data_IF_585920253545
#
_entry.id   IF_585920253545
#
_cell.length_a   1.000
_cell.length_b   1.000
_cell.length_c   1.000
_cell.angle_alpha   90.00
_cell.angle_beta   90.00
_cell.angle_gamma   90.00
#
_symmetry.space_group_name_H-M   'P 1'
#
loop_
_entity.id
_entity.type
_entity.pdbx_description
1 polymer ?
#
# COMPACT_ATOMS: atom_id res chain seq x y z
N UNK A 1 -1.03 4.00 -22.60
CA UNK A 1 -0.16 2.88 -22.58
C UNK A 1 -0.69 1.90 -22.21
N UNK A 2 0.15 1.32 -23.11
CA UNK A 2 0.09 -0.85 -22.63
C UNK A 2 1.09 -0.95 -21.41
N UNK A 3 1.01 -1.58 -20.79
CA UNK A 3 1.26 -2.09 -19.78
C UNK A 3 2.50 -3.16 -20.40
N UNK A 4 3.57 -3.35 -19.87
CA UNK A 4 4.74 -4.52 -20.02
C UNK A 4 3.85 -5.93 -19.57
N UNK A 5 4.33 -6.71 -20.90
CA UNK A 5 3.58 -8.03 -20.40
C UNK A 5 5.21 -8.86 -19.54
N UNK A 6 4.69 -9.94 -19.27
CA UNK A 6 5.50 -10.69 -17.89
C UNK A 6 7.08 -11.11 -18.67
N UNK A 7 6.76 -11.17 -19.42
CA UNK A 7 8.53 -11.68 -20.13
C UNK A 7 9.23 -10.20 -20.76
N UNK A 8 8.79 -9.46 -20.56
CA UNK A 8 9.34 -7.71 -20.70
C UNK A 8 10.02 -7.72 -19.30
N UNK A 9 9.08 -7.95 -18.90
CA UNK A 9 9.89 -7.67 -17.14
C UNK A 9 10.40 -8.65 -16.40
N UNK A 10 10.74 -10.01 -16.97
CA UNK A 10 11.76 -10.89 -16.94
C UNK A 10 13.15 -10.62 -17.73
N UNK A 11 12.92 -10.09 -19.26
CA UNK A 11 14.27 -9.69 -19.63
C UNK A 11 14.72 -8.69 -18.92
N UNK A 12 14.13 -7.73 -18.87
CA UNK A 12 14.82 -6.70 -18.23
C UNK A 12 15.16 -6.83 -16.58
N UNK A 13 14.99 -7.45 -16.08
CA UNK A 13 16.09 -8.36 -14.80
C UNK A 13 16.98 -9.04 -15.14
N UNK A 14 16.93 -9.78 -15.95
CA UNK A 14 17.68 -10.85 -16.43
C UNK A 14 18.89 -9.40 -17.12
N UNK A 15 18.69 -9.05 -18.19
CA UNK A 15 19.49 -8.05 -18.62
C UNK A 15 20.02 -7.10 -17.69
N UNK A 16 19.84 -6.79 -17.03
CA UNK A 16 20.64 -5.82 -15.72
C UNK A 16 21.32 -6.71 -14.99
N UNK A 17 21.35 -7.83 -14.77
CA UNK A 17 21.99 -8.58 -13.79
C UNK A 17 23.61 -8.30 -14.32
N UNK A 18 23.65 -8.57 -15.53
CA UNK A 18 24.83 -8.73 -16.34
C UNK A 18 25.76 -7.22 -16.95
N UNK A 19 24.77 -6.41 -16.67
CA UNK A 19 25.11 -4.91 -17.70
C UNK A 19 25.86 -4.22 -16.31
N UNK A 20 27.06 -4.49 -17.16
CA UNK A 20 28.19 -3.72 -15.94
C UNK A 20 28.20 -1.97 -16.55
N UNK A 21 27.51 -1.86 -17.37
CA UNK A 21 27.15 -0.26 -18.24
C UNK A 21 26.05 0.69 -17.01
N UNK A 22 25.30 -0.47 -16.35
CA UNK A 22 24.68 -0.07 -15.28
C UNK A 22 24.82 0.91 -14.31
N UNK A 23 24.43 2.11 -14.30
CA UNK A 23 24.64 3.07 -13.06
C UNK A 23 24.12 2.99 -11.99
N UNK A 24 23.73 2.50 -10.95
CA UNK A 24 23.14 2.48 -9.88
C UNK A 24 23.17 3.75 -8.93
N UNK A 25 21.99 4.41 -8.34
CA UNK A 25 22.33 5.50 -7.83
C UNK A 25 21.11 5.02 -6.18
N UNK A 26 21.52 5.62 -4.87
CA UNK A 26 20.84 5.83 -4.29
C UNK A 26 20.16 7.03 -3.33
N UNK A 27 18.79 7.04 -2.91
CA UNK A 27 18.10 8.19 -2.84
C UNK A 27 17.25 7.69 -1.55
N UNK A 28 17.24 8.62 -0.59
CA UNK A 28 16.53 8.48 0.95
C UNK A 28 15.28 9.27 0.49
N UNK A 29 14.21 8.89 1.10
CA UNK A 29 13.26 9.56 0.78
C UNK A 29 12.58 9.54 2.34
N UNK A 30 12.78 11.25 2.85
CA UNK A 30 11.87 11.44 3.69
C UNK A 30 10.56 12.10 4.13
N UNK A 31 10.14 11.59 5.46
CA UNK A 31 8.98 12.30 5.09
C UNK A 31 8.32 13.28 6.53
N UNK A 32 8.01 14.44 6.41
CA UNK A 32 7.84 15.94 6.96
C UNK A 32 6.61 15.90 7.35
N UNK A 33 6.15 16.47 8.22
CA UNK A 33 4.74 16.98 8.49
C UNK A 33 4.68 18.41 8.16
N UNK A 34 3.86 19.29 7.28
CA UNK A 34 4.35 20.43 7.29
C UNK A 34 3.89 21.26 8.20
N UNK A 35 4.48 22.63 8.51
CA UNK A 35 4.55 23.33 8.94
C UNK A 35 2.80 23.88 9.28
N UNK A 36 3.12 24.17 10.80
CA UNK A 36 1.39 24.21 11.33
C UNK A 36 0.28 23.07 11.18
N UNK A 37 1.02 21.93 11.20
CA UNK A 37 -0.18 20.88 10.83
C UNK A 37 0.38 19.92 12.17
N UNK A 38 -1.11 18.93 12.54
CA UNK A 38 -0.84 18.15 14.08
C UNK A 38 -0.51 17.07 13.04
N UNK A 39 -0.05 16.04 13.84
CA UNK A 39 -0.08 14.71 14.21
C UNK A 39 -1.22 14.11 13.70
N UNK A 40 -1.98 14.52 14.40
CA UNK A 40 -3.47 13.85 14.47
C UNK A 40 -4.63 14.74 13.51
N UNK A 41 -3.88 15.62 12.53
CA UNK A 41 -4.81 15.95 11.91
C UNK A 41 -5.40 14.94 10.37
N UNK A 42 -6.45 15.00 9.97
CA UNK A 42 -7.19 13.87 8.82
C UNK A 42 -6.96 14.77 7.53
N UNK A 43 -6.11 15.92 7.48
CA UNK A 43 -6.04 16.36 6.32
C UNK A 43 -5.43 16.56 5.30
N UNK A 44 -5.75 16.22 3.81
CA UNK A 44 -5.10 15.88 2.67
C UNK A 44 -3.59 16.50 2.87
N UNK A 45 -2.60 15.89 1.90
CA UNK A 45 -1.69 16.23 1.61
C UNK A 45 -0.42 17.26 2.65
N UNK A 46 -0.95 16.50 4.13
CA UNK A 46 -0.45 17.05 5.62
C UNK A 46 1.01 16.42 5.28
N UNK A 47 1.83 16.25 4.76
CA UNK A 47 3.07 15.59 4.46
C UNK A 47 4.13 16.08 3.06
N UNK A 48 5.38 16.39 3.45
CA UNK A 48 6.12 16.58 1.85
C UNK A 48 7.27 15.52 2.58
N UNK A 49 7.05 15.56 1.42
CA UNK A 49 8.56 14.47 0.80
C UNK A 49 9.78 15.00 0.49
N UNK A 50 10.69 14.49 0.60
CA UNK A 50 11.98 15.51 0.44
C UNK A 50 12.82 13.64 -0.13
N UNK A 51 13.83 14.01 -0.82
CA UNK A 51 14.57 13.58 -1.79
C UNK A 51 16.13 13.57 -1.28
N UNK A 52 16.90 12.70 -0.43
CA UNK A 52 18.40 13.25 -0.53
C UNK A 52 19.51 11.59 -1.34
N UNK A 53 20.37 12.39 -2.13
CA UNK A 53 20.65 11.59 -2.64
C UNK A 53 22.25 10.75 -1.75
N UNK A 54 21.96 9.32 -1.17
CA UNK A 54 22.92 8.64 -0.03
C UNK A 54 24.08 8.29 -1.43
N UNK A 55 25.61 8.80 -1.20
CA UNK A 55 26.71 7.87 -1.84
C UNK A 55 26.65 6.46 -1.59
N UNK A 56 26.63 5.89 -2.41
CA UNK A 56 26.92 4.52 -2.26
C UNK A 56 28.47 3.56 -3.29
N UNK A 57 28.87 3.13 -2.45
CA UNK A 57 30.42 2.47 -2.57
C UNK A 57 29.91 1.18 -3.77
N UNK A 58 30.79 0.79 -4.49
CA UNK A 58 30.28 -0.11 -5.98
C UNK A 58 30.04 -1.73 -5.06
N UNK A 59 30.30 -1.60 -4.27
CA UNK A 59 29.75 -3.33 -3.65
C UNK A 59 28.57 -3.42 -3.37
N UNK A 60 28.11 -1.44 -2.66
CA UNK A 60 27.06 -1.47 -2.44
C UNK A 60 26.04 -1.10 -3.54
N UNK A 61 26.32 -1.20 -4.67
CA UNK A 61 25.65 -0.68 -6.16
C UNK A 61 25.69 -1.73 -6.24
N UNK A 62 26.31 -2.88 -6.47
CA UNK A 62 26.48 -4.21 -6.64
C UNK A 62 24.85 -5.02 -5.92
N UNK A 63 24.87 -4.60 -4.77
CA UNK A 63 24.27 -5.45 -3.73
C UNK A 63 23.01 -5.05 -4.41
N UNK A 64 22.52 -3.64 -4.76
CA UNK A 64 21.49 -3.43 -4.72
C UNK A 64 20.85 -3.45 -6.53
N UNK A 65 21.81 -3.88 -7.40
CA UNK A 65 21.77 -4.02 -8.55
C UNK A 65 20.88 -5.81 -8.63
N UNK A 66 22.07 -6.65 -8.00
CA UNK A 66 21.57 -7.89 -7.55
C UNK A 66 19.83 -7.67 -6.96
N UNK A 67 19.93 -7.81 -6.10
CA UNK A 67 18.58 -7.47 -5.10
C UNK A 67 17.30 -7.16 -6.25
N UNK A 68 17.74 -5.94 -7.39
CA UNK A 68 16.41 -5.61 -7.96
C UNK A 68 16.16 -6.78 -8.97
N UNK A 69 17.56 -6.94 -9.54
CA UNK A 69 17.26 -8.46 -10.95
C UNK A 69 16.61 -9.65 -10.00
N UNK A 70 17.16 -9.89 -8.75
CA UNK A 70 16.74 -11.34 -8.20
C UNK A 70 15.37 -11.50 -7.70
N UNK A 71 14.73 -9.62 -6.87
CA UNK A 71 13.35 -10.03 -6.97
C UNK A 71 12.39 -10.09 -8.03
N UNK A 72 12.70 -9.29 -8.83
CA UNK A 72 11.72 -9.51 -10.15
C UNK A 72 11.55 -10.77 -10.42
N UNK A 73 12.51 -11.74 -11.14
CA UNK A 73 12.95 -12.54 -11.47
C UNK A 73 12.23 -14.06 -10.11
N UNK A 74 12.05 -13.36 -9.13
CA UNK A 74 11.76 -14.11 -7.75
C UNK A 74 9.97 -14.46 -7.92
N UNK A 75 9.29 -13.11 -8.16
CA UNK A 75 8.24 -12.78 -8.55
C UNK A 75 7.78 -13.18 -9.76
N UNK A 76 8.14 -12.48 -10.59
CA UNK A 76 7.98 -12.98 -11.91
C UNK A 76 7.77 -13.96 -13.01
N UNK A 77 8.69 -15.13 -12.50
CA UNK A 77 8.94 -16.79 -13.02
C UNK A 77 8.26 -17.75 -12.27
N UNK A 78 7.26 -17.10 -11.41
CA UNK A 78 6.18 -18.09 -10.90
C UNK A 78 5.08 -18.60 -11.69
N UNK A 79 4.76 -20.10 -11.70
CA UNK A 79 4.13 -20.53 -13.03
C UNK A 79 3.10 -19.96 -13.14
N UNK A 80 2.11 -19.64 -11.60
CA UNK A 80 0.92 -19.00 -11.74
C UNK A 80 0.51 -17.17 -11.58
N UNK A 81 1.70 -16.56 -11.88
CA UNK A 81 1.65 -15.08 -11.62
C UNK A 81 0.90 -14.65 -12.54
N UNK A 82 0.34 -13.50 -12.22
CA UNK A 82 -0.71 -12.43 -13.48
C UNK A 82 -0.46 -11.34 -12.84
N UNK A 83 0.06 -10.84 -14.03
CA UNK A 83 0.07 -9.22 -14.36
C UNK A 83 -1.74 -8.48 -14.01
N UNK A 84 -2.16 -8.12 -13.63
CA UNK A 84 -3.09 -7.09 -13.67
C UNK A 84 -2.89 -5.83 -13.04
N UNK A 85 -4.01 -4.84 -13.40
CA UNK A 85 -4.41 -3.56 -12.92
C UNK A 85 -4.89 -3.49 -11.55
N UNK A 86 -3.83 -2.67 -10.86
CA UNK A 86 -4.00 -2.10 -9.38
C UNK A 86 -5.82 -2.13 -8.95
N UNK A 87 -6.39 -2.48 -8.08
CA UNK A 87 -7.53 -2.25 -7.58
C UNK A 87 -7.63 -2.25 -5.72
N UNK A 88 -8.19 -1.41 -5.32
CA UNK A 88 -8.14 -1.22 -3.84
C UNK A 88 -8.19 -2.14 -2.82
N UNK A 89 -9.13 -3.06 -3.40
CA UNK A 89 -9.52 -4.40 -2.90
C UNK A 89 -9.47 -5.58 -3.79
N UNK A 90 -8.47 -6.37 -3.31
CA UNK A 90 -8.22 -7.73 -4.18
C UNK A 90 -7.51 -8.61 -2.86
N UNK A 91 -7.84 -10.11 -3.65
CA UNK A 91 -6.98 -11.66 -2.55
C UNK A 91 -5.60 -11.02 -2.72
N UNK A 92 -5.54 -10.72 -1.77
CA UNK A 92 -3.82 -10.62 -1.57
C UNK A 92 -2.92 -12.27 -1.86
N UNK A 93 -3.17 -12.38 -3.13
CA UNK A 93 -2.23 -13.81 -3.26
C UNK A 93 -1.05 -13.64 -3.50
N UNK A 94 0.16 -14.43 -3.11
CA UNK A 94 1.17 -14.34 -3.47
C UNK A 94 1.87 -14.36 -4.89
N UNK A 95 0.90 -14.62 -5.86
CA UNK A 95 0.61 -14.91 -7.07
C UNK A 95 0.70 -13.63 -7.98
N UNK A 96 0.43 -12.33 -7.99
CA UNK A 96 0.20 -11.05 -8.11
C UNK A 96 1.19 -10.11 -8.42
N UNK A 97 1.27 -9.49 -9.52
CA UNK A 97 1.89 -8.03 -10.30
C UNK A 97 1.01 -7.32 -10.68
N UNK A 98 0.64 -6.10 -9.36
CA UNK A 98 -0.17 -5.10 -9.43
C UNK A 98 0.44 -3.99 -10.57
N UNK A 99 0.15 -3.62 -11.84
CA UNK A 99 0.67 -2.43 -12.62
C UNK A 99 -0.68 -0.99 -11.74
N UNK A 100 0.32 -0.36 -12.02
CA UNK A 100 -0.52 1.27 -11.53
C UNK A 100 0.21 2.78 -12.27
N UNK A 101 -0.60 2.80 -12.50
CA UNK A 101 -0.27 4.46 -13.47
C UNK A 101 0.34 5.68 -12.70
N UNK A 102 1.36 6.23 -13.21
CA UNK A 102 2.00 7.31 -12.22
C UNK A 102 0.77 8.44 -12.11
N UNK A 103 -0.19 8.58 -13.08
CA UNK A 103 -0.83 9.98 -13.33
C UNK A 103 -2.30 9.73 -11.46
N UNK A 104 -2.31 8.63 -11.46
CA UNK A 104 -2.90 8.17 -10.08
C UNK A 104 -2.29 8.77 -9.23
N UNK A 105 -0.97 8.57 -8.53
CA UNK A 105 -0.15 8.97 -7.69
C UNK A 105 0.31 10.20 -7.55
N UNK A 106 -0.49 11.33 -7.58
CA UNK A 106 -0.03 12.88 -7.83
C UNK A 106 0.73 13.67 -6.95
N UNK A 107 1.00 12.92 -5.49
CA UNK A 107 1.77 13.79 -4.78
C UNK A 107 3.03 12.98 -4.76
N UNK A 108 3.12 11.94 -4.83
CA UNK A 108 4.86 11.10 -5.59
C UNK A 108 5.29 11.12 -6.98
N UNK A 109 4.23 11.93 -7.44
CA UNK A 109 4.82 11.99 -9.06
C UNK A 109 5.52 13.03 -8.60
N UNK A 110 5.15 14.07 -8.14
CA UNK A 110 6.26 15.16 -8.03
C UNK A 110 7.90 15.22 -7.23
N UNK A 111 7.85 13.72 -6.53
CA UNK A 111 8.96 13.57 -6.27
C UNK A 111 9.49 13.26 -7.46
N UNK A 112 8.73 12.05 -7.83
CA UNK A 112 10.02 11.10 -9.10
C UNK A 112 10.28 12.52 -10.30
N UNK A 113 8.96 12.88 -10.69
CA UNK A 113 9.35 13.81 -11.91
C UNK A 113 9.99 15.56 -11.87
N UNK A 114 9.47 16.02 -10.24
CA UNK A 114 10.58 17.23 -10.06
C UNK A 114 11.93 17.25 -9.06
N UNK A 115 12.01 16.01 -8.72
CA UNK A 115 13.40 15.79 -7.49
C UNK A 115 14.58 14.79 -8.29
N UNK A 116 13.94 13.46 -8.89
CA UNK A 116 14.75 12.71 -9.36
C UNK A 116 14.95 12.80 -10.74
N UNK A 117 14.02 13.16 -11.12
CA UNK A 117 14.17 13.67 -12.89
C UNK A 117 15.37 14.69 -13.30
N UNK A 118 14.96 15.50 -12.16
CA UNK A 118 16.06 17.17 -12.70
C UNK A 118 17.49 17.35 -11.98
N UNK A 119 17.75 15.95 -11.08
CA UNK A 119 19.52 15.50 -10.78
C UNK A 119 19.96 16.38 -10.23
N UNK A 120 19.13 17.39 -9.25
CA UNK A 120 19.60 18.70 -8.34
C UNK A 120 19.42 17.72 -6.47
N UNK A 121 18.99 16.68 -6.11
CA UNK A 121 19.06 16.27 -4.82
C UNK A 121 20.04 16.75 -4.26
N UNK A 122 20.02 17.57 -2.94
CA UNK A 122 20.68 17.77 -1.71
C UNK A 122 21.50 16.28 -1.70
N UNK A 123 23.16 16.44 -1.34
CA UNK A 123 23.90 14.52 -1.53
C UNK A 123 24.19 14.64 0.49
N UNK A 124 23.62 13.45 1.06
CA UNK A 124 23.91 13.02 2.58
C UNK A 124 24.65 13.90 2.84
N UNK A 125 25.24 13.97 3.94
CA UNK A 125 26.62 14.20 4.09
C UNK A 125 26.71 13.56 5.49
N UNK A 126 25.49 13.07 6.48
CA UNK A 126 25.38 11.98 8.17
C UNK A 126 23.59 11.59 7.80
N UNK A 127 24.45 10.44 8.41
CA UNK A 127 22.85 9.58 8.85
C UNK A 127 21.92 10.19 9.70
N UNK A 128 22.14 11.06 10.72
CA UNK A 128 21.11 11.86 11.52
C UNK A 128 20.27 12.70 10.48
N UNK A 129 20.92 12.93 9.44
CA UNK A 129 20.06 13.85 8.79
C UNK A 129 18.52 13.34 8.45
N UNK A 130 18.68 11.63 8.21
CA UNK A 130 17.67 10.82 7.61
C UNK A 130 16.96 10.14 8.84
N UNK A 131 17.77 10.03 10.10
CA UNK A 131 17.50 9.01 11.11
C UNK A 131 15.97 8.97 11.56
N UNK A 132 15.34 10.19 11.96
CA UNK A 132 14.45 10.74 12.28
C UNK A 132 13.16 10.63 11.29
N UNK A 133 13.22 10.91 10.28
CA UNK A 133 12.81 11.22 9.13
C UNK A 133 12.41 10.10 8.04
N UNK A 134 13.27 9.26 7.85
CA UNK A 134 13.73 8.21 7.02
C UNK A 134 12.04 7.13 6.78
N UNK A 135 11.43 7.40 5.03
CA UNK A 135 10.13 7.06 5.21
C UNK A 135 10.80 5.85 3.94
N UNK A 136 11.11 6.08 2.73
CA UNK A 136 11.26 5.00 2.22
C UNK A 136 13.09 5.03 1.73
N UNK A 137 13.45 3.99 0.72
CA UNK A 137 14.63 4.33 -0.27
C UNK A 137 14.18 4.28 -1.69
N UNK A 138 14.65 4.48 -2.32
CA UNK A 138 14.59 4.71 -4.20
C UNK A 138 16.24 4.26 -4.96
N UNK A 139 16.36 2.79 -5.39
CA UNK A 139 17.03 2.35 -6.47
C UNK A 139 16.78 3.14 -7.56
N UNK A 140 17.87 4.51 -8.11
CA UNK A 140 18.14 4.51 -9.71
C UNK A 140 18.66 3.84 -10.19
N UNK A 141 18.25 3.01 -11.72
CA UNK A 141 18.93 2.52 -12.36
C UNK A 141 18.97 3.04 -13.53
N UNK A 142 20.03 3.54 -14.14
CA UNK A 142 20.43 4.32 -15.07
C UNK A 142 21.17 3.61 -16.39
N UNK A 143 20.77 3.24 -17.71
CA UNK A 143 21.19 2.71 -18.52
C UNK A 143 20.95 2.98 -20.10
N UNK A 144 22.14 3.83 -20.22
CA UNK A 144 22.09 5.46 -21.35
C UNK A 144 21.30 6.31 -21.17
N UNK A 145 19.59 6.05 -21.77
CA UNK A 145 18.77 7.20 -21.93
C UNK A 145 18.08 6.67 -20.41
N UNK A 146 17.54 5.49 -20.78
CA UNK A 146 16.73 4.37 -20.25
C UNK A 146 16.90 4.81 -18.70
N UNK A 147 15.77 4.67 -17.59
CA UNK A 147 15.72 5.12 -16.65
C UNK A 147 14.73 4.32 -15.68
N UNK A 148 14.95 3.46 -14.17
CA UNK A 148 14.73 2.29 -13.88
C UNK A 148 14.30 3.03 -12.19
N UNK A 149 12.96 2.95 -11.30
CA UNK A 149 13.33 3.12 -10.42
C UNK A 149 12.69 2.23 -9.46
N UNK A 150 13.53 1.27 -8.80
CA UNK A 150 12.93 1.13 -7.43
C UNK A 150 12.46 1.47 -5.58
N UNK A 151 11.55 1.21 -5.62
CA UNK A 151 10.99 1.54 -3.82
C UNK A 151 11.04 0.53 -3.27
N UNK A 152 11.57 0.79 -2.01
CA UNK A 152 11.20 -0.05 -0.85
C UNK A 152 10.91 0.72 0.86
N UNK A 153 9.94 0.51 1.00
CA UNK A 153 9.55 1.16 2.40
C UNK A 153 10.75 0.82 3.31
N UNK A 154 11.27 1.39 4.28
CA UNK A 154 12.17 1.24 5.21
C UNK A 154 11.61 1.48 6.47
N UNK A 155 11.87 1.26 7.77
CA UNK A 155 11.15 1.73 9.16
C UNK A 155 12.69 2.94 9.78
N UNK A 156 11.99 3.79 10.20
CA UNK A 156 13.15 4.61 11.02
C UNK A 156 14.45 3.56 12.08
N UNK A 157 13.91 2.59 12.66
CA UNK A 157 14.83 1.63 13.01
C UNK A 157 16.14 1.04 12.50
N UNK A 158 16.04 1.39 11.24
CA UNK A 158 16.72 0.58 10.25
C UNK A 158 18.47 1.60 9.86
N UNK A 159 18.13 2.82 10.61
CA UNK A 159 19.15 3.44 11.04
C UNK A 159 19.74 3.85 12.29
N UNK A 160 21.09 3.39 12.48
CA UNK A 160 21.62 4.05 13.88
C UNK A 160 22.53 5.12 13.50
N UNK A 161 22.83 6.26 14.41
CA UNK A 161 23.69 6.96 14.58
C UNK A 161 24.40 7.04 16.03
N UNK A 162 25.53 7.39 16.05
CA UNK A 162 26.36 7.58 17.22
C UNK A 162 26.22 8.81 18.00
N UNK A 163 25.17 9.86 17.78
CA UNK A 163 24.50 10.64 18.93
C UNK A 163 23.84 9.83 19.95
N UNK A 164 24.46 10.54 21.73
CA UNK A 164 24.14 9.74 22.54
C UNK A 164 22.20 10.06 22.53
N UNK A 165 21.72 8.67 22.57
CA UNK A 165 19.98 8.01 22.71
C UNK A 165 20.21 8.56 24.09
N UNK A 166 19.07 8.97 24.71
CA UNK A 166 18.94 8.92 26.17
C UNK A 166 19.00 7.20 26.64
N UNK A 167 19.48 6.66 27.65
CA UNK A 167 19.84 5.53 28.25
C UNK A 167 18.44 4.56 27.97
N UNK A 168 17.41 5.40 28.14
CA UNK A 168 15.87 4.17 27.82
C UNK A 168 15.51 4.28 26.56
N UNK A 169 16.40 4.25 25.25
CA UNK A 169 16.19 3.77 23.84
C UNK A 169 17.42 3.26 23.62
N UNK A 170 17.22 2.06 23.53
CA UNK A 170 17.43 1.25 22.53
C UNK A 170 19.24 0.99 22.31
N UNK A 171 19.53 0.17 22.28
CA UNK A 171 21.50 0.01 22.63
C UNK A 171 21.22 -0.75 21.20
N UNK A 172 21.95 -0.40 20.09
CA UNK A 172 22.89 -1.56 19.16
C UNK A 172 24.59 -2.01 19.77
N UNK A 173 23.95 -3.24 19.19
CA UNK A 173 25.43 -4.24 19.71
C UNK A 173 26.12 -4.83 18.52
N UNK A 174 27.23 -4.74 18.15
CA UNK A 174 27.85 -5.58 17.15
C UNK A 174 28.24 -7.20 17.79
N UNK A 175 28.27 -8.46 17.57
CA UNK A 175 28.73 -9.45 18.22
C UNK A 175 29.96 -9.76 17.67
N UNK A 176 31.06 -9.41 18.52
CA UNK A 176 32.24 -9.20 17.86
C UNK A 176 32.87 -10.79 17.97
N UNK A 177 33.48 -11.55 16.72
CA UNK A 177 34.36 -12.53 16.91
C UNK A 177 35.06 -13.04 17.40
N UNK A 178 36.01 -12.25 18.06
CA UNK A 178 37.59 -12.36 18.65
C UNK A 178 36.94 -13.03 19.96
N UNK A 179 35.98 -12.31 20.72
CA UNK A 179 35.35 -12.03 22.16
C UNK A 179 34.57 -13.44 22.61
N UNK A 180 33.92 -13.34 21.41
CA UNK A 180 32.14 -13.77 21.62
C UNK A 180 31.60 -13.19 22.19
N UNK A 181 31.23 -11.30 23.11
CA UNK A 181 30.89 -10.61 23.18
C UNK A 181 29.59 -9.60 22.27
N UNK A 182 28.55 -9.68 23.02
CA UNK A 182 27.98 -8.24 22.60
C UNK A 182 28.38 -6.77 22.38
N UNK A 183 29.07 -6.05 21.90
CA UNK A 183 29.28 -4.68 22.02
C UNK A 183 29.23 -3.70 21.38
N UNK A 184 28.68 -2.42 22.47
CA UNK A 184 27.90 -1.52 21.86
C UNK A 184 29.01 -0.61 20.18
N UNK A 185 27.84 -0.46 19.38
CA UNK A 185 27.90 0.07 18.18
C UNK A 185 27.81 1.46 18.60
N UNK A 186 29.55 1.90 18.08
CA UNK A 186 29.40 3.41 18.04
C UNK A 186 29.85 4.15 16.65
N UNK A 187 29.04 3.53 15.76
CA UNK A 187 28.94 4.10 14.82
C UNK A 187 27.42 4.30 14.11
N UNK A 188 27.81 4.94 12.81
CA UNK A 188 26.91 5.18 11.95
C UNK A 188 26.47 4.31 11.29
N UNK A 189 25.32 3.80 10.86
CA UNK A 189 25.03 2.67 10.42
C UNK A 189 23.64 2.58 9.43
N UNK A 190 22.67 1.79 8.11
CA UNK A 190 21.67 2.06 7.57
C UNK A 190 21.70 0.22 7.34
N UNK A 191 20.43 -0.41 7.17
CA UNK A 191 20.28 -1.89 7.20
C UNK A 191 19.37 -2.07 6.03
N UNK A 192 19.92 -2.59 4.76
CA UNK A 192 19.11 -2.78 3.96
C UNK A 192 18.47 -4.38 3.72
N UNK A 193 17.76 -4.85 3.22
CA UNK A 193 16.93 -5.82 3.14
C UNK A 193 17.30 -6.05 1.23
N UNK A 194 16.64 -7.54 0.99
CA UNK A 194 16.82 -7.96 0.13
C UNK A 194 15.53 -7.70 -0.86
N UNK A 195 14.69 -6.74 -0.50
CA UNK A 195 13.52 -6.91 -1.09
C UNK A 195 13.07 -5.14 -1.56
N UNK A 196 11.94 -5.67 -2.63
CA UNK A 196 11.46 -4.24 -3.32
C UNK A 196 10.18 -4.11 -3.26
N UNK A 197 9.58 -3.15 -3.06
CA UNK A 197 8.13 -2.90 -2.66
C UNK A 197 7.12 -2.57 -4.09
N UNK A 198 8.13 -2.31 -4.83
CA UNK A 198 7.65 -1.76 -6.37
C UNK A 198 8.77 -1.45 -7.16
N UNK A 199 8.36 -0.98 -8.51
CA UNK A 199 9.11 -0.45 -9.89
C UNK A 199 8.61 0.25 -10.70
N UNK A 200 9.17 1.44 -11.27
CA UNK A 200 9.36 2.42 -11.84
C UNK A 200 9.68 2.16 -13.08
N UNK A 201 8.85 1.84 -14.36
CA UNK A 201 9.71 1.11 -15.93
C UNK A 201 8.42 1.78 -16.64
N UNK A 202 9.03 2.55 -17.94
CA UNK A 202 8.06 3.29 -19.11
C UNK A 202 6.73 4.02 -18.07
N UNK A 203 6.51 4.62 -17.36
CA UNK A 203 5.44 5.80 -16.95
C UNK A 203 4.68 4.56 -16.05
N UNK A 204 4.50 3.33 -15.78
CA UNK A 204 4.28 2.57 -14.78
C UNK A 204 4.41 1.79 -13.19
N UNK A 205 3.79 1.94 -12.41
CA UNK A 205 4.80 1.19 -11.42
C UNK A 205 4.17 -0.89 -11.77
N UNK A 206 5.12 -0.86 -11.19
CA UNK A 206 4.44 -2.51 -11.09
C UNK A 206 4.71 -3.36 -9.44
N UNK A 207 3.87 -3.70 -8.92
CA UNK A 207 3.64 -3.51 -7.49
C UNK A 207 4.04 -5.07 -7.03
N UNK A 208 4.67 -5.47 -6.19
CA UNK A 208 4.71 -6.76 -5.36
C UNK A 208 4.45 -6.69 -4.18
N UNK A 209 4.23 -5.53 -3.51
CA UNK A 209 3.70 -5.55 -2.01
C UNK A 209 3.12 -4.37 -1.55
N UNK A 210 1.54 -4.49 -2.17
CA UNK A 210 0.40 -3.34 -2.66
C UNK A 210 0.39 -2.66 -1.07
N UNK A 211 0.54 -2.85 0.35
CA UNK A 211 0.31 -2.29 1.50
C UNK A 211 1.95 -1.39 1.51
N UNK A 212 3.14 -1.63 1.37
CA UNK A 212 4.09 -0.81 1.30
C UNK A 212 4.40 0.36 0.20
N UNK A 213 3.83 -0.01 -0.86
CA UNK A 213 3.18 0.92 -2.35
C UNK A 213 2.23 1.66 -1.77
N UNK A 214 0.99 1.64 -1.35
CA UNK A 214 0.26 2.21 -0.97
C UNK A 214 0.79 3.75 0.54
N UNK A 215 1.34 2.78 1.27
CA UNK A 215 2.02 3.86 1.91
C UNK A 215 3.08 4.67 1.56
N UNK A 216 4.16 4.09 0.36
CA UNK A 216 4.73 5.65 -0.14
C UNK A 216 4.42 6.23 -1.33
N UNK A 217 3.22 5.62 -1.64
CA UNK A 217 2.67 6.99 -2.74
C UNK A 217 1.54 7.83 -2.23
N UNK A 218 0.91 7.45 -0.79
CA UNK A 218 0.61 8.30 -0.27
C UNK A 218 -1.23 8.20 -0.20
N UNK A 219 -1.56 6.58 -0.67
CA UNK A 219 -2.99 6.27 -1.19
C UNK A 219 -4.01 6.19 -0.50
N UNK A 220 -3.46 6.03 1.06
CA UNK A 220 -4.24 5.95 2.48
C UNK A 220 -5.22 7.10 2.37
N UNK A 221 -4.72 8.06 2.26
CA UNK A 221 -5.03 9.68 2.00
C UNK A 221 -6.26 9.56 1.20
N UNK A 222 -5.95 9.32 -0.20
CA UNK A 222 -7.00 9.13 -1.62
C UNK A 222 -8.07 8.32 -1.04
N UNK A 223 -7.91 7.27 0.06
CA UNK A 223 -9.22 6.13 0.41
C UNK A 223 -9.65 6.66 1.24
N UNK A 224 -9.17 7.58 1.98
CA UNK A 224 -10.04 8.32 3.00
C UNK A 224 -10.81 9.22 2.83
N UNK A 225 -10.54 9.93 1.80
CA UNK A 225 -11.64 10.84 1.03
C UNK A 225 -12.65 10.07 0.01
N UNK A 226 -12.21 9.17 -0.38
CA UNK A 226 -12.79 8.32 -1.23
C UNK A 226 -14.25 7.86 -0.69
N UNK A 227 -13.29 6.97 0.66
CA UNK A 227 -14.62 6.50 1.80
C UNK A 227 -15.41 7.53 2.35
N UNK A 228 -15.07 8.86 2.67
CA UNK A 228 -15.70 10.01 3.63
C UNK A 228 -17.37 10.07 2.27
N UNK A 229 -16.23 10.07 1.15
CA UNK A 229 -17.55 10.65 -0.25
C UNK A 229 -18.89 9.83 -0.25
N UNK A 230 -18.18 8.45 -0.62
CA UNK A 230 -19.12 7.60 -0.69
C UNK A 230 -20.30 7.19 0.69
N UNK A 231 -19.95 7.56 1.50
CA UNK A 231 -20.57 7.47 3.23
C UNK A 231 -21.62 8.15 2.85
N UNK A 232 -20.98 10.10 2.45
CA UNK A 232 -21.98 11.14 2.26
C UNK A 232 -23.17 10.73 1.37
N UNK A 233 -22.60 10.11 0.50
CA UNK A 233 -23.53 9.39 -0.84
C UNK A 233 -24.58 9.14 -0.43
N UNK A 234 -24.21 7.82 0.55
CA UNK A 234 -24.95 7.07 1.21
C UNK A 234 -25.92 7.27 2.30
N UNK A 235 -25.68 8.52 2.71
CA UNK A 235 -26.58 9.31 3.46
C UNK A 235 -27.45 10.32 3.25
N UNK A 236 -27.31 10.58 1.72
CA UNK A 236 -28.06 11.45 0.69
C UNK A 236 -29.45 10.76 0.33
N UNK A 237 -29.22 9.71 0.35
CA UNK A 237 -30.15 8.56 0.19
C UNK A 237 -31.67 8.51 0.88
N UNK A 238 -31.04 8.48 2.20
CA UNK A 238 -32.03 8.58 3.17
C UNK A 238 -32.76 7.24 3.71
N UNK A 239 -32.25 6.33 3.30
CA UNK A 239 -32.29 4.66 3.66
C UNK A 239 -32.34 4.67 4.77
N UNK A 240 -31.18 4.50 5.67
CA UNK A 240 -30.17 4.10 7.08
C UNK A 240 -30.28 4.89 7.59
N UNK A 241 -29.85 4.91 9.00
CA UNK A 241 -30.06 5.25 10.11
C UNK A 241 -28.77 4.32 10.59
N UNK A 242 -27.78 5.55 11.65
CA UNK A 242 -26.80 4.67 12.53
C UNK A 242 -25.39 4.87 11.24
N UNK A 243 -25.60 5.75 10.63
CA UNK A 243 -24.48 5.35 10.15
C UNK A 243 -22.95 6.36 10.61
N UNK A 244 -23.19 6.87 11.40
CA UNK A 244 -22.28 7.77 12.07
C UNK A 244 -21.05 6.67 12.77
N UNK A 245 -21.78 5.57 13.22
CA UNK A 245 -21.00 4.16 13.85
C UNK A 245 -20.00 4.17 12.90
N UNK A 246 -20.14 4.14 11.53
CA UNK A 246 -19.66 3.68 10.40
C UNK A 246 -18.65 4.79 10.10
N UNK A 247 -18.74 5.93 10.34
CA UNK A 247 -18.33 7.29 9.97
C UNK A 247 -17.02 7.78 10.76
N UNK A 248 -17.44 7.13 12.39
CA UNK A 248 -16.42 7.28 13.22
C UNK A 248 -15.19 5.93 12.86
N UNK A 249 -15.63 4.69 12.63
CA UNK A 249 -14.94 3.65 12.24
C UNK A 249 -14.00 3.79 11.36
N UNK A 250 -14.37 4.38 9.96
CA UNK A 250 -13.28 4.86 8.96
C UNK A 250 -12.31 5.62 9.32
N UNK A 251 -12.49 6.42 10.39
CA UNK A 251 -11.35 6.98 11.11
C UNK A 251 -9.78 6.45 11.42
N UNK A 252 -9.88 5.20 11.82
CA UNK A 252 -9.39 4.53 12.19
C UNK A 252 -9.08 2.75 11.89
N UNK A 253 -9.81 2.40 11.18
CA UNK A 253 -9.77 1.06 10.27
C UNK A 253 -10.13 1.37 8.80
N UNK A 254 -8.40 0.78 8.40
CA UNK A 254 -8.01 0.93 6.96
C UNK A 254 -8.88 0.14 5.92
N UNK A 255 -9.24 -1.32 6.83
CA UNK A 255 -10.49 -2.20 6.13
C UNK A 255 -11.40 -1.46 5.35
N UNK A 256 -12.77 -0.61 6.27
CA UNK A 256 -13.32 0.03 6.04
C UNK A 256 -13.18 0.61 5.14
N UNK A 257 -12.28 1.96 5.17
CA UNK A 257 -12.31 2.70 4.09
C UNK A 257 -11.96 1.90 2.64
N UNK A 258 -10.96 0.84 2.35
CA UNK A 258 -10.72 0.60 1.30
C UNK A 258 -11.93 0.00 0.76
N UNK A 259 -13.36 -0.88 1.72
CA UNK A 259 -14.15 -1.51 1.35
C UNK A 259 -15.61 0.00 0.65
N UNK A 260 -15.46 1.10 1.25
CA UNK A 260 -16.54 2.04 0.70
C UNK A 260 -15.32 2.92 -0.55
N UNK A 261 -14.59 2.68 -0.82
CA UNK A 261 -13.76 3.36 -2.17
C UNK A 261 -14.26 2.15 -3.03
N UNK A 262 -13.92 0.68 -3.07
CA UNK A 262 -14.33 -0.59 -3.98
C UNK A 262 -15.74 -0.39 -4.03
N UNK A 263 -17.50 0.04 -3.36
CA UNK A 263 -18.09 0.18 -3.28
C UNK A 263 -18.54 1.59 -4.45
N UNK A 264 -17.73 2.62 -4.55
CA UNK A 264 -17.43 3.49 -4.95
C UNK A 264 -16.48 2.96 -6.68
N UNK A 265 -16.11 2.21 -6.78
CA UNK A 265 -15.72 1.98 -8.02
C UNK A 265 -16.70 0.91 -8.52
N UNK A 266 -17.83 0.37 -8.03
CA UNK A 266 -18.56 -0.36 -8.76
C UNK A 266 -19.93 0.69 -9.14
N UNK A 267 -19.96 1.46 -8.10
CA UNK A 267 -21.29 2.34 -7.99
C UNK A 267 -22.53 1.67 -7.40
N UNK A 268 -22.02 1.07 -6.23
CA UNK A 268 -23.35 0.23 -5.58
C UNK A 268 -24.11 1.25 -4.85
N UNK A 269 -23.75 2.26 -4.22
CA UNK A 269 -23.45 2.95 -3.54
C UNK A 269 -24.63 4.16 -4.40
N UNK A 270 -24.70 4.20 -5.35
CA UNK A 270 -25.96 5.56 -5.97
C UNK A 270 -26.95 5.13 -6.10
N UNK A 271 -27.25 3.79 -6.66
CA UNK A 271 -28.56 3.60 -6.94
C UNK A 271 -29.58 2.20 -5.34
N UNK A 272 -29.06 2.43 -4.49
CA UNK A 272 -29.39 1.83 -3.73
C UNK A 272 -30.97 2.24 -3.72
N UNK A 273 -31.92 1.09 -3.95
CA UNK A 273 -33.78 1.59 -3.34
C UNK A 273 -34.31 0.59 -2.37
N UNK A 274 -36.07 0.96 -1.70
CA UNK A 274 -36.24 0.15 -0.92
C UNK A 274 -35.98 -1.63 -0.77
N UNK A 275 -36.37 -1.82 -2.33
CA UNK A 275 -36.48 -3.65 -2.50
C UNK A 275 -34.72 -4.17 -2.20
N UNK A 276 -33.72 -3.26 -2.61
CA UNK A 276 -32.34 -2.98 -2.03
C UNK A 276 -31.78 -4.09 -0.38
N UNK A 277 -32.67 -2.73 0.02
CA UNK A 277 -32.68 -3.12 1.69
C UNK A 277 -33.12 -4.35 2.25
N UNK A 278 -34.27 -4.80 0.93
CA UNK A 278 -34.98 -5.70 2.07
C UNK A 278 -34.09 -7.18 1.76
N UNK A 279 -33.32 -6.89 0.71
CA UNK A 279 -32.69 -8.35 -0.31
C UNK A 279 -31.52 -8.28 0.55
N UNK A 280 -30.81 -7.14 1.04
CA UNK A 280 -29.55 -7.42 1.88
C UNK A 280 -29.81 -7.84 3.30
N UNK A 281 -31.18 -7.76 3.97
CA UNK A 281 -31.49 -8.60 5.15
C UNK A 281 -31.49 -9.86 5.06
N UNK A 282 -32.76 -10.36 3.88
CA UNK A 282 -32.22 -11.56 3.62
C UNK A 282 -31.38 -12.66 3.45
N UNK A 283 -30.34 -11.30 2.40
CA UNK A 283 -29.04 -12.33 2.65
C UNK A 283 -28.33 -12.52 3.46
N UNK A 284 -28.58 -11.48 4.75
CA UNK A 284 -27.72 -11.31 6.38
C UNK A 284 -28.34 -12.50 6.83
N UNK A 285 -29.58 -12.59 7.12
CA UNK A 285 -30.61 -13.77 7.59
C UNK A 285 -30.11 -15.35 6.81
N UNK A 286 -30.05 -15.59 5.48
CA UNK A 286 -29.38 -16.41 5.44
C UNK A 286 -28.06 -16.92 5.74
N UNK A 287 -26.79 -16.23 5.34
CA UNK A 287 -25.59 -16.55 6.00
C UNK A 287 -24.81 -16.29 7.28
N UNK A 288 -26.08 -15.22 8.27
CA UNK A 288 -25.00 -15.32 9.41
C UNK A 288 -26.52 -15.06 10.60
N UNK A 289 -27.73 -15.52 10.08
CA UNK A 289 -28.68 -15.51 11.11
C UNK A 289 -28.64 -14.17 11.56
N UNK A 290 -28.53 -13.02 11.00
CA UNK A 290 -28.68 -11.49 11.96
C UNK A 290 -29.87 -10.81 10.95
N UNK A 291 -30.20 -9.89 11.22
CA UNK A 291 -30.92 -9.31 10.54
C UNK A 291 -30.90 -7.38 10.86
N UNK A 292 -31.04 -6.65 10.16
CA UNK A 292 -31.30 -5.07 10.51
C UNK A 292 -32.77 -4.64 11.18
N UNK A 293 -32.64 -3.97 12.09
CA UNK A 293 -34.08 -3.63 12.42
C UNK A 293 -34.43 -2.14 11.02
N UNK A 294 -35.68 -2.28 11.50
CA UNK A 294 -36.55 -1.29 10.57
C UNK A 294 -37.12 -0.21 11.47
N UNK A 295 -36.39 1.14 11.59
CA UNK A 295 -37.23 2.21 11.61
C UNK A 295 -39.02 2.41 11.68
N UNK A 296 -39.44 3.37 12.35
CA UNK A 296 -41.40 3.71 11.72
C UNK A 296 -41.24 3.94 10.52
N UNK A 297 -39.96 4.44 9.78
CA UNK A 297 -40.56 5.38 8.59
C UNK A 297 -39.94 4.12 7.47
N UNK A 298 -39.55 3.11 8.04
CA UNK A 298 -39.21 2.14 6.87
C UNK A 298 -37.24 2.08 6.69
N UNK A 299 -36.80 2.74 7.35
CA UNK A 299 -35.48 2.55 6.94
C UNK A 299 -34.50 1.71 7.96
N UNK A 300 -33.21 1.36 6.96
CA UNK A 300 -32.46 0.17 7.90
C UNK A 300 -31.99 1.29 9.04
N UNK A 301 -31.80 0.26 10.25
CA UNK A 301 -30.97 0.97 11.59
C UNK A 301 -29.94 -0.12 11.51
N UNK A 302 -28.79 0.91 11.59
CA UNK A 302 -27.16 -0.04 12.06
C UNK A 302 -27.25 0.38 13.54
N UNK A 303 -26.73 -0.30 14.42
CA UNK A 303 -27.03 -0.23 15.69
C UNK A 303 -25.44 -0.03 16.18
N UNK A 304 -24.79 -0.52 15.96
CA UNK A 304 -23.36 -0.87 16.18
C UNK A 304 -22.19 -1.04 15.45
N UNK A 305 -21.06 -0.92 15.38
CA UNK A 305 -20.03 -1.63 14.36
C UNK A 305 -19.78 -2.90 13.50
N UNK A 306 -20.33 -3.86 14.29
CA UNK A 306 -20.64 -5.09 13.58
C UNK A 306 -21.52 -5.02 12.45
N UNK A 307 -22.75 -4.56 12.78
CA UNK A 307 -24.30 -4.53 11.67
C UNK A 307 -23.50 -3.44 10.74
N UNK A 308 -22.83 -2.44 11.14
CA UNK A 308 -21.82 -1.56 10.28
C UNK A 308 -21.28 -2.03 9.35
N UNK A 309 -20.47 -3.04 9.87
CA UNK A 309 -19.55 -4.19 8.96
C UNK A 309 -20.41 -5.20 7.61
N UNK A 310 -21.12 -5.26 8.37
CA UNK A 310 -22.26 -6.60 7.68
C UNK A 310 -22.84 -5.59 6.53
N UNK A 311 -23.20 -4.14 6.86
CA UNK A 311 -23.73 -3.78 6.13
C UNK A 311 -23.45 -3.65 4.70
N UNK A 312 -21.98 -2.67 4.82
CA UNK A 312 -21.08 -2.85 3.86
C UNK A 312 -20.55 -3.63 3.33
N UNK A 313 -20.13 -5.27 3.90
CA UNK A 313 -20.07 -6.21 3.01
C UNK A 313 -21.17 -6.15 1.61
N UNK A 314 -22.48 -6.18 2.31
CA UNK A 314 -23.44 -6.77 1.50
C UNK A 314 -23.57 -5.68 0.36
N UNK A 315 -23.42 -4.09 0.73
CA UNK A 315 -23.26 -3.32 -0.11
C UNK A 315 -22.13 -3.46 -1.19
N UNK A 316 -21.10 -4.14 -1.12
CA UNK A 316 -19.86 -4.58 -1.84
C UNK A 316 -19.78 -6.04 -2.80
N UNK A 317 -21.06 -6.35 -2.27
CA UNK A 317 -21.07 -7.46 -2.80
C UNK A 317 -20.21 -8.98 -2.60
N UNK A 318 -19.95 -9.18 -1.19
CA UNK A 318 -19.21 -9.86 -0.46
C UNK A 318 -19.53 -11.35 -0.86
N UNK A 319 -21.04 -11.96 -1.18
CA UNK A 319 -20.98 -12.65 -1.19
C UNK A 319 -21.41 -13.30 -2.61
N UNK A 320 -20.67 -14.33 -3.11
CA UNK A 320 -20.99 -14.95 -4.48
C UNK A 320 -21.18 -16.19 -4.75
N UNK A 321 -22.13 -16.65 -5.64
CA UNK A 321 -22.77 -17.93 -6.18
C UNK A 321 -21.88 -18.27 -7.59
N UNK A 322 -21.39 -19.46 -7.63
CA UNK A 322 -20.98 -20.20 -8.44
C UNK A 322 -21.85 -20.62 -9.45
N UNK A 323 -21.99 -20.09 -10.93
CA UNK A 323 -22.48 -20.28 -11.97
C UNK A 323 -22.64 -22.01 -12.32
N UNK A 324 -21.23 -22.56 -11.97
CA UNK A 324 -21.63 -24.00 -12.42
C UNK A 324 -22.14 -24.74 -11.09
N UNK A 325 -21.18 -24.84 -10.04
CA UNK A 325 -21.33 -25.94 -8.80
C UNK A 325 -22.29 -24.69 -7.78
N UNK A 326 -23.16 -23.95 -7.96
CA UNK A 326 -24.64 -23.16 -7.23
C UNK A 326 -23.63 -22.95 -5.99
N UNK A 327 -22.26 -23.37 -4.97
CA UNK A 327 -21.89 -22.94 -4.50
C UNK A 327 -21.94 -21.90 -4.00
N UNK A 328 -21.73 -21.13 -2.74
CA UNK A 328 -21.44 -19.74 -2.53
C UNK A 328 -20.25 -19.47 -1.86
N UNK A 329 -19.48 -18.37 -2.27
CA UNK A 329 -18.86 -17.88 -1.96
C UNK A 329 -18.35 -16.45 -1.40
N UNK A 330 -17.62 -16.61 -0.27
CA UNK A 330 -17.12 -15.06 0.58
C UNK A 330 -16.06 -14.53 -0.26
N UNK A 331 -16.04 -13.24 -0.56
CA UNK A 331 -14.91 -12.84 -1.60
C UNK A 331 -13.42 -12.35 -0.95
N UNK A 332 -13.35 -12.23 0.26
CA UNK A 332 -12.01 -12.09 0.92
C UNK A 332 -10.59 -13.01 1.18
N UNK A 333 -11.38 -14.40 0.42
CA UNK A 333 -10.93 -15.73 0.08
C UNK A 333 -10.92 -16.63 -0.86
N UNK A 334 -12.20 -16.34 -1.62
CA UNK A 334 -13.09 -17.26 -2.37
C UNK A 334 -13.00 -18.48 -1.14
N UNK A 335 -13.46 -18.70 0.11
CA UNK A 335 -13.66 -19.86 0.70
C UNK A 335 -15.10 -20.27 0.26
N UNK A 336 -15.33 -21.58 0.23
CA UNK A 336 -16.51 -21.92 0.44
C UNK A 336 -17.61 -21.96 1.10
N UNK A 337 -18.59 -20.92 1.61
CA UNK A 337 -19.64 -20.82 2.53
C UNK A 337 -21.04 -21.41 2.61
N UNK A 338 -21.53 -21.62 3.33
CA UNK A 338 -22.66 -22.27 3.75
C UNK A 338 -23.87 -21.70 3.89
N UNK A 339 -24.85 -21.02 3.84
CA UNK A 339 -26.29 -20.66 4.41
C UNK A 339 -26.38 -21.34 5.66
N UNK A 340 -26.77 -20.85 6.72
CA UNK A 340 -27.49 -21.45 7.77
C UNK A 340 -28.91 -21.59 8.03
N UNK A 341 -29.10 -21.60 7.15
CA UNK A 341 -30.79 -22.01 7.22
C UNK A 341 -30.95 -22.16 5.52
N UNK A 342 -31.16 -23.48 5.09
CA UNK A 342 -30.79 -24.38 3.67
C UNK A 342 -32.39 -23.70 3.51
#
# INVERSE_FOLDING_TARGET
MKMLKLEELLEYAEQLKDDDAAKISLYFITRHLKAGMSRTARVVDKFDFKIIKAPIAPDIAKFFKYTLSNQIISHASKDDIVMKKYTVIDDDIDNKIYAYAMNNAISFSKVINNDIKNDKPVVLTSLAEVQNDLWAYCIKVQKGADVTYSFRKISRGKVTTNEPQNMTQRVFALFDKTDKELRSFDGSAVNFDDKIDCIYIKDQFYVFHKKSFEAIVGLEVEFTEAAQKTLNTIKELDLIEGLDVIEQAILHKPSLRKILTHIAEKGNHTALEKNDVQAMNDVLKMFQNEEFKTNEHGKLVIEDERQGRNFLKLLNDYYKQGMTTKKYYGTDSGNVINPIKA
#
